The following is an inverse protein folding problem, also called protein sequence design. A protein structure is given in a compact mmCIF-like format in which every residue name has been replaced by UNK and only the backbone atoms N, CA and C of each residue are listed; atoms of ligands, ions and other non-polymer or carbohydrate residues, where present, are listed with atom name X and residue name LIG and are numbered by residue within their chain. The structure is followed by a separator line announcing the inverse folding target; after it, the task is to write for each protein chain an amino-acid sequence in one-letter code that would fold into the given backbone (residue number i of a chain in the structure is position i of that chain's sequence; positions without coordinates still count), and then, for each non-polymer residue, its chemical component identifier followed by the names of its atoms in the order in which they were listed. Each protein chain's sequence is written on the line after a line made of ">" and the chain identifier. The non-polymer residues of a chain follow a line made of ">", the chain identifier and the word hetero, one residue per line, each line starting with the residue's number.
data_IF_255711164581
#
_entry.id   IF_255711164581
#
_cell.length_a   1.000
_cell.length_b   1.000
_cell.length_c   1.000
_cell.angle_alpha   90.00
_cell.angle_beta   90.00
_cell.angle_gamma   90.00
#
_symmetry.space_group_name_H-M   'P 1'
#
loop_
_entity.id
_entity.type
_entity.pdbx_description
1 polymer ?
#
# COMPACT_ATOMS: atom_id res chain seq x y z
N UNK A 1 -2.35 4.78 -10.28
CA UNK A 1 -2.27 3.59 -11.25
C UNK A 1 -0.34 3.75 -11.31
N UNK A 2 -0.32 2.14 -10.66
CA UNK A 2 1.63 2.22 -11.18
C UNK A 2 1.84 1.19 -12.09
N UNK A 3 1.49 2.49 -13.69
CA UNK A 3 2.22 1.31 -14.85
C UNK A 3 3.40 0.98 -15.35
N UNK A 4 2.93 -0.30 -15.97
CA UNK A 4 4.03 -1.46 -16.20
C UNK A 4 5.09 -0.18 -17.17
N UNK A 5 5.85 0.26 -16.59
CA UNK A 5 7.56 1.57 -16.93
C UNK A 5 7.76 0.36 -18.47
N UNK A 6 8.48 1.22 -19.33
CA UNK A 6 8.58 0.70 -20.45
C UNK A 6 9.98 -0.56 -20.19
N UNK A 7 10.67 -0.23 -19.50
CA UNK A 7 11.53 -1.06 -18.82
C UNK A 7 11.41 -2.73 -18.54
N UNK A 8 10.19 -2.65 -17.93
CA UNK A 8 9.19 -4.45 -17.75
C UNK A 8 8.64 -5.02 -19.19
N UNK A 9 8.62 -3.92 -20.31
CA UNK A 9 8.62 -4.13 -21.59
C UNK A 9 9.08 -4.84 -21.94
N UNK A 10 10.34 -4.40 -22.28
CA UNK A 10 11.96 -4.67 -22.65
C UNK A 10 11.72 -6.17 -21.88
N UNK A 11 12.44 -6.42 -20.84
CA UNK A 11 12.79 -7.68 -20.00
C UNK A 11 11.53 -8.53 -20.55
N UNK A 12 10.35 -8.49 -20.83
CA UNK A 12 9.29 -9.35 -20.85
C UNK A 12 9.71 -9.97 -22.56
N UNK A 13 9.89 -8.92 -23.41
CA UNK A 13 10.50 -9.36 -24.55
C UNK A 13 11.89 -10.22 -24.61
N UNK A 14 12.86 -9.85 -24.14
CA UNK A 14 14.17 -10.45 -23.77
C UNK A 14 14.16 -11.70 -23.50
N UNK A 15 13.09 -12.10 -22.40
CA UNK A 15 12.68 -13.41 -21.89
C UNK A 15 12.12 -14.07 -23.25
N UNK A 16 10.70 -13.38 -23.87
CA UNK A 16 10.46 -14.16 -24.72
C UNK A 16 11.12 -14.80 -26.32
N UNK A 17 12.56 -13.69 -26.43
CA UNK A 17 13.40 -14.11 -27.55
C UNK A 17 14.02 -15.68 -26.84
N UNK A 18 14.90 -15.72 -26.09
CA UNK A 18 15.32 -16.78 -25.12
C UNK A 18 14.38 -18.31 -25.45
N UNK A 19 13.01 -17.68 -25.13
CA UNK A 19 12.10 -19.03 -25.11
C UNK A 19 11.40 -18.85 -26.44
N UNK A 20 12.49 -18.28 -27.67
CA UNK A 20 11.53 -18.43 -29.09
C UNK A 20 11.48 -19.62 -29.83
N UNK A 21 12.87 -21.09 -29.63
CA UNK A 21 12.07 -22.42 -29.74
C UNK A 21 10.80 -22.95 -29.15
N UNK A 22 10.04 -22.25 -28.05
CA UNK A 22 9.48 -23.07 -27.05
C UNK A 22 7.59 -22.03 -27.23
N UNK A 23 7.29 -21.16 -27.80
CA UNK A 23 6.75 -20.37 -27.81
C UNK A 23 5.32 -20.29 -27.30
N UNK A 24 4.48 -21.66 -26.78
CA UNK A 24 3.62 -21.80 -25.78
C UNK A 24 3.81 -22.04 -24.77
N UNK A 25 5.43 -21.70 -23.99
CA UNK A 25 5.60 -21.13 -22.93
C UNK A 25 5.48 -20.05 -21.88
N UNK A 26 6.26 -19.01 -23.08
CA UNK A 26 6.47 -17.57 -23.17
C UNK A 26 5.42 -16.94 -22.26
N UNK A 27 3.98 -17.15 -22.57
CA UNK A 27 3.35 -16.16 -21.71
C UNK A 27 2.85 -16.90 -20.18
N UNK A 28 3.11 -18.06 -20.61
CA UNK A 28 2.66 -18.83 -19.12
C UNK A 28 4.51 -18.14 -18.37
N UNK A 29 5.27 -18.31 -18.65
CA UNK A 29 6.33 -17.71 -17.75
C UNK A 29 6.22 -16.26 -17.60
N UNK A 30 6.08 -15.48 -18.41
CA UNK A 30 5.49 -13.62 -18.57
C UNK A 30 4.51 -13.49 -17.28
N UNK A 31 3.45 -14.49 -17.22
CA UNK A 31 2.18 -14.18 -16.69
C UNK A 31 2.77 -14.46 -15.16
N UNK A 32 3.35 -15.82 -14.75
CA UNK A 32 4.23 -16.02 -13.40
C UNK A 32 5.28 -14.89 -12.81
N UNK A 33 5.91 -14.53 -13.95
CA UNK A 33 6.86 -13.40 -13.61
C UNK A 33 6.47 -12.01 -12.94
N UNK A 34 5.84 -11.87 -14.01
CA UNK A 34 5.05 -10.60 -13.43
C UNK A 34 3.95 -10.79 -12.48
N UNK A 35 2.90 -11.78 -12.44
CA UNK A 35 2.43 -11.89 -10.99
C UNK A 35 2.96 -11.62 -9.48
N UNK A 36 4.42 -12.56 -9.39
CA UNK A 36 5.11 -12.03 -8.08
C UNK A 36 6.11 -10.98 -8.39
N UNK A 37 6.35 -10.25 -9.20
CA UNK A 37 6.25 -8.68 -9.62
C UNK A 37 5.25 -7.78 -9.09
N UNK A 38 4.20 -8.42 -9.10
CA UNK A 38 3.59 -7.00 -8.66
C UNK A 38 2.62 -7.46 -7.16
N UNK A 39 3.07 -8.75 -6.95
CA UNK A 39 2.93 -9.09 -5.42
C UNK A 39 4.19 -8.91 -4.34
N UNK A 40 5.51 -8.55 -4.75
CA UNK A 40 5.93 -7.95 -3.90
C UNK A 40 6.23 -6.32 -3.66
N UNK A 41 5.79 -5.92 -5.16
CA UNK A 41 5.64 -4.46 -5.13
C UNK A 41 4.57 -4.00 -4.04
N UNK A 42 3.33 -4.88 -4.34
CA UNK A 42 2.22 -4.52 -2.86
C UNK A 42 3.18 -5.08 -1.82
N UNK A 43 3.80 -5.64 -1.46
CA UNK A 43 4.44 -6.03 -0.03
C UNK A 43 5.77 -4.87 0.69
N UNK A 44 6.49 -3.97 -0.59
CA UNK A 44 7.28 -3.01 -0.57
C UNK A 44 6.35 -1.81 -0.41
N UNK A 45 5.66 -1.64 -1.05
CA UNK A 45 4.49 -0.81 -0.74
C UNK A 45 4.18 0.02 0.42
N UNK A 46 3.65 -1.56 1.22
CA UNK A 46 3.35 -1.08 2.70
C UNK A 46 4.43 -1.07 3.38
N UNK A 47 5.50 -1.73 2.92
CA UNK A 47 6.79 -1.46 4.34
C UNK A 47 6.90 0.23 3.95
N UNK A 48 6.84 0.61 2.67
CA UNK A 48 7.39 2.25 2.59
C UNK A 48 6.59 3.00 3.29
N UNK A 49 5.20 3.19 3.39
CA UNK A 49 4.27 3.79 3.46
C UNK A 49 4.67 3.77 5.14
N UNK A 50 4.59 2.48 5.76
CA UNK A 50 5.39 2.58 7.23
C UNK A 50 6.64 2.87 7.76
N UNK A 51 7.40 2.53 6.34
CA UNK A 51 9.01 4.26 7.39
C UNK A 51 8.20 5.41 7.18
N UNK A 52 7.54 5.85 6.43
CA UNK A 52 7.28 7.17 6.88
C UNK A 52 6.22 7.74 7.60
N UNK A 53 5.29 6.45 7.73
CA UNK A 53 3.82 6.88 8.50
C UNK A 53 3.68 5.63 9.64
N UNK A 54 3.29 6.14 10.82
CA UNK A 54 2.86 5.41 11.75
C UNK A 54 1.68 4.69 11.72
N UNK A 55 1.62 3.97 10.69
CA UNK A 55 0.09 3.08 10.40
C UNK A 55 0.27 1.68 10.37
N UNK A 56 -1.15 0.64 10.37
CA UNK A 56 -1.07 -0.87 10.20
C UNK A 56 -0.65 -1.05 8.62
N UNK A 57 0.08 -2.08 9.28
CA UNK A 57 0.29 -3.09 7.62
C UNK A 57 -0.88 -3.35 7.38
N UNK A 58 -1.48 -4.04 7.77
CA UNK A 58 -3.31 -4.59 7.51
C UNK A 58 -3.96 -3.49 6.61
N UNK A 59 -3.83 -2.39 7.62
CA UNK A 59 -4.37 -1.28 7.06
C UNK A 59 -4.34 -0.19 5.90
N UNK A 60 -3.11 -0.53 5.20
CA UNK A 60 -2.04 0.07 4.18
C UNK A 60 -2.90 -1.26 3.14
N UNK A 61 -2.33 -2.42 3.63
CA UNK A 61 -2.47 -3.90 2.72
C UNK A 61 -3.78 -3.91 1.75
N UNK A 62 -5.00 -4.05 3.00
CA UNK A 62 -6.45 -3.92 2.61
C UNK A 62 -6.94 -2.81 1.38
N UNK A 63 -6.25 -1.72 1.31
CA UNK A 63 -6.30 -1.20 0.10
C UNK A 63 -5.85 -1.27 -1.17
N UNK A 64 -5.32 -1.60 -1.39
CA UNK A 64 -3.95 -2.54 -2.75
C UNK A 64 -4.96 -3.85 -3.16
N UNK A 65 -5.39 -3.25 -4.39
CA UNK A 65 -5.76 -4.65 -5.17
C UNK A 65 -4.70 -5.05 -6.02
N UNK A 66 -4.31 -6.53 -6.79
CA UNK A 66 -3.64 -7.01 -7.35
C UNK A 66 -4.87 -7.09 -8.59
N UNK A 67 -4.41 -6.91 -9.60
CA UNK A 67 -5.42 -7.41 -11.18
C UNK A 67 -4.35 -8.42 -11.85
N UNK A 68 -4.10 -9.50 -11.90
CA UNK A 68 -3.33 -10.25 -11.82
C UNK A 68 -3.39 -10.76 -13.41
N UNK A 69 -2.37 -11.05 -14.03
CA UNK A 69 -2.02 -11.31 -15.48
C UNK A 69 -2.19 -12.88 -15.49
N UNK A 70 -2.35 -13.19 -16.74
CA UNK A 70 -2.51 -14.40 -16.73
C UNK A 70 -2.09 -14.77 -18.46
N UNK A 71 -1.50 -16.40 -18.69
CA UNK A 71 -1.65 -16.76 -19.89
C UNK A 71 -2.27 -15.72 -21.64
N UNK A 72 -3.21 -15.53 -21.14
CA UNK A 72 -4.09 -15.11 -22.04
C UNK A 72 -4.40 -13.56 -22.54
N UNK A 73 -4.07 -13.15 -21.12
CA UNK A 73 -3.67 -11.86 -20.63
C UNK A 73 -2.69 -11.10 -19.85
N UNK A 74 -1.83 -11.02 -20.46
CA UNK A 74 -0.44 -10.71 -19.71
C UNK A 74 -0.53 -9.17 -19.22
N UNK A 75 -1.47 -8.37 -18.92
CA UNK A 75 -2.35 -7.25 -18.16
C UNK A 75 -2.25 -7.41 -16.67
N UNK A 76 -1.03 -6.62 -16.09
CA UNK A 76 -1.59 -6.78 -14.33
C UNK A 76 -1.67 -5.37 -14.04
N UNK A 77 -1.90 -5.48 -13.16
CA UNK A 77 -1.68 -4.06 -12.02
C UNK A 77 -2.30 -3.95 -10.52
N UNK A 78 -1.13 -3.02 -9.90
CA UNK A 78 -1.34 -2.86 -8.63
C UNK A 78 -1.82 -1.33 -8.24
N UNK A 79 -3.41 -1.79 -7.61
CA UNK A 79 -3.85 -0.48 -7.35
C UNK A 79 -4.50 -0.19 -6.44
N UNK A 80 -4.35 1.11 -5.81
CA UNK A 80 -4.57 1.00 -4.33
C UNK A 80 -6.21 2.56 -4.70
N UNK A 81 -6.98 1.37 -3.45
CA UNK A 81 -8.66 2.87 -3.60
C UNK A 81 -8.69 2.68 -1.86
N UNK A 82 -8.69 3.95 -1.67
CA UNK A 82 -9.36 4.23 -0.21
C UNK A 82 -9.62 5.42 -0.09
N UNK A 83 -10.06 5.98 1.27
CA UNK A 83 -10.91 7.22 1.52
C UNK A 83 -9.90 7.84 2.88
N UNK A 84 -9.69 9.02 2.63
CA UNK A 84 -9.07 9.15 4.49
C UNK A 84 -9.26 8.77 5.07
N UNK A 85 -8.47 8.11 6.31
CA UNK A 85 -8.04 7.23 7.32
C UNK A 85 -8.11 7.95 8.53
N UNK A 86 -9.03 7.14 9.55
CA UNK A 86 -9.52 7.78 11.23
C UNK A 86 -8.40 7.76 11.68
N UNK A 87 -7.95 9.42 12.08
CA UNK A 87 -6.50 9.44 13.29
C UNK A 87 -6.31 8.39 13.93
N UNK A 88 -7.24 7.94 14.55
CA UNK A 88 -7.42 5.89 15.53
C UNK A 88 -6.35 5.71 15.08
N UNK A 89 -6.49 5.73 13.20
CA UNK A 89 -5.60 3.73 13.22
C UNK A 89 -4.17 4.45 13.40
N UNK A 90 -3.73 5.59 13.35
CA UNK A 90 -2.22 6.05 14.03
C UNK A 90 -1.79 5.60 15.14
N UNK A 91 -0.72 6.09 15.80
CA UNK A 91 -0.27 6.50 16.86
C UNK A 91 -1.67 7.70 17.84
N UNK A 92 -2.14 7.19 18.43
CA UNK A 92 -3.48 8.32 18.76
C UNK A 92 -2.88 8.08 20.54
N UNK A 93 -2.63 8.93 21.32
CA UNK A 93 -2.96 8.62 22.85
C UNK A 93 -4.06 9.33 23.97
N UNK A 94 -4.65 8.84 24.13
CA UNK A 94 -5.23 7.53 24.73
C UNK A 94 -5.84 6.51 23.21
N UNK A 95 -6.23 5.61 23.10
CA UNK A 95 -6.57 4.70 22.11
C UNK A 95 -8.07 4.25 22.38
N UNK A 96 -8.64 4.82 23.45
CA UNK A 96 -10.07 4.41 23.82
C UNK A 96 -10.46 5.26 24.57
N UNK A 97 -11.66 5.79 24.44
CA UNK A 97 -13.02 6.69 25.04
C UNK A 97 -11.86 6.76 26.86
N UNK A 98 -12.06 7.78 26.77
CA UNK A 98 -11.48 8.08 28.07
C UNK A 98 -12.73 9.36 28.91
N UNK A 99 -13.91 9.00 29.72
CA UNK A 99 -14.58 9.83 30.17
C UNK A 99 -13.84 11.08 31.56
N UNK A 100 -14.19 12.06 31.62
CA UNK A 100 -12.87 13.27 32.30
C UNK A 100 -11.75 13.09 32.54
N UNK A 101 -11.41 12.45 30.80
CA UNK A 101 -9.95 13.32 30.84
C UNK A 101 -9.56 14.57 30.33
N UNK A 102 -9.06 15.60 31.14
CA UNK A 102 -8.39 16.82 31.29
C UNK A 102 -7.19 17.26 30.08
N UNK A 103 -6.76 16.16 29.33
CA UNK A 103 -5.08 16.39 29.28
C UNK A 103 -5.42 16.25 27.59
N UNK A 104 -5.12 16.72 26.75
CA UNK A 104 -5.31 16.68 25.21
C UNK A 104 -5.45 15.81 24.51
N UNK A 105 -5.92 15.03 23.62
CA UNK A 105 -5.26 13.80 22.71
C UNK A 105 -3.63 14.31 22.25
N UNK A 106 -3.35 13.31 22.11
CA UNK A 106 -1.89 13.26 21.30
C UNK A 106 -1.73 12.57 20.18
N UNK A 107 -1.66 12.88 19.06
CA UNK A 107 -1.66 12.27 17.96
C UNK A 107 -0.05 11.63 16.82
N UNK A 108 0.05 11.39 16.41
CA UNK A 108 1.42 10.91 15.58
C UNK A 108 0.78 10.53 14.10
N UNK A 109 1.31 10.92 12.90
CA UNK A 109 0.85 10.85 11.59
C UNK A 109 2.11 10.25 11.40
N UNK A 110 3.27 11.19 11.19
CA UNK A 110 4.52 11.12 10.55
C UNK A 110 5.43 10.29 11.28
N UNK A 111 6.36 9.13 10.73
CA UNK A 111 6.97 8.39 11.76
C UNK A 111 7.77 9.24 11.98
N UNK A 112 8.65 10.43 11.51
CA UNK A 112 9.43 11.72 12.18
C UNK A 112 8.56 12.26 12.97
N UNK A 113 9.03 13.06 13.99
CA UNK A 113 9.22 13.57 14.78
C UNK A 113 8.58 12.81 16.11
N UNK A 114 7.49 14.07 16.65
CA UNK A 114 6.64 13.27 18.49
C UNK A 114 5.18 13.27 18.29
N UNK A 115 5.02 13.48 19.31
CA UNK A 115 3.28 12.98 19.53
C UNK A 115 3.14 14.85 19.29
N UNK A 116 1.84 15.50 18.89
CA UNK A 116 1.16 16.51 18.96
C UNK A 116 0.06 16.72 19.68
N UNK A 117 0.00 17.32 20.40
CA UNK A 117 -1.21 17.72 21.05
C UNK A 117 -2.30 18.09 19.86
N UNK A 118 -3.28 17.94 20.40
CA UNK A 118 -4.80 18.15 19.72
C UNK A 118 -5.70 18.95 20.75
N UNK A 119 -6.16 19.92 20.85
CA UNK A 119 -6.45 20.54 21.60
C UNK A 119 -8.43 21.36 21.40
N UNK A 120 -9.11 20.39 22.45
CA UNK A 120 -10.61 19.96 21.92
C UNK A 120 -10.99 19.05 21.93
N UNK A 121 -9.77 17.92 21.34
CA UNK A 121 -10.39 16.35 20.48
C UNK A 121 -10.79 15.72 21.84
N UNK A 122 -11.06 14.18 21.59
CA UNK A 122 -11.77 13.69 22.43
C UNK A 122 -11.79 12.37 21.11
N UNK A 123 -11.36 10.59 22.22
CA UNK A 123 -11.64 9.51 21.45
C UNK A 123 -13.10 9.47 21.73
N UNK A 124 -14.32 9.16 20.98
CA UNK A 124 -15.27 8.37 21.33
C UNK A 124 -15.77 7.06 20.52
N UNK A 125 -16.51 6.30 21.28
CA UNK A 125 -17.09 5.17 20.13
C UNK A 125 -18.14 5.78 19.37
N UNK A 126 -18.93 5.67 18.14
CA UNK A 126 -19.65 6.05 17.35
C UNK A 126 -20.20 4.90 17.09
N UNK A 127 -21.48 4.33 17.00
CA UNK A 127 -21.63 3.32 15.77
C UNK A 127 -20.78 1.88 15.93
N UNK A 128 -20.57 1.70 17.20
CA UNK A 128 -19.53 0.60 17.29
C UNK A 128 -18.01 0.99 16.99
N UNK A 129 -17.82 1.96 16.49
CA UNK A 129 -16.14 2.57 15.97
C UNK A 129 -15.25 3.45 16.71
N UNK A 130 -14.51 3.49 17.41
CA UNK A 130 -14.01 4.28 18.06
C UNK A 130 -12.92 5.47 17.04
N UNK A 131 -13.02 6.03 17.60
CA UNK A 131 -12.10 7.39 16.39
C UNK A 131 -11.87 8.55 17.46
N UNK A 132 -10.77 9.37 17.05
CA UNK A 132 -10.89 11.02 17.17
C UNK A 132 -12.21 11.53 17.14
N UNK A 133 -12.11 12.38 17.70
CA UNK A 133 -13.48 13.50 17.35
C UNK A 133 -12.86 14.91 17.79
N UNK A 134 -13.69 15.99 17.22
CA UNK A 134 -13.68 17.52 17.74
C UNK A 134 -14.91 17.93 17.72
N UNK A 135 -15.37 18.64 18.75
CA UNK A 135 -16.79 19.49 18.59
C UNK A 135 -17.02 20.84 17.73
N UNK A 136 -17.90 20.66 16.83
CA UNK A 136 -17.76 22.39 16.14
C UNK A 136 -18.25 22.97 16.74
N UNK A 137 -18.89 22.58 18.33
CA UNK A 137 -19.70 23.93 18.95
C UNK A 137 -19.44 23.79 20.11
N UNK A 138 -19.64 24.37 21.48
CA UNK A 138 -19.67 23.93 22.86
C UNK A 138 -20.57 22.85 23.10
N UNK A 139 -21.54 22.81 22.11
CA UNK A 139 -22.96 21.85 22.35
C UNK A 139 -22.43 20.39 22.60
N UNK A 140 -23.16 19.69 22.37
CA UNK A 140 -22.52 17.80 22.43
C UNK A 140 -22.48 17.48 21.31
N UNK A 141 -23.25 18.13 20.21
CA UNK A 141 -23.26 18.02 18.74
C UNK A 141 -23.38 19.14 18.22
N UNK A 142 -23.03 19.42 16.91
CA UNK A 142 -21.73 18.31 16.16
C UNK A 142 -20.83 17.93 16.85
N UNK A 143 -20.64 16.54 16.00
CA UNK A 143 -18.77 16.07 16.23
C UNK A 143 -18.34 16.11 15.13
N UNK A 144 -16.83 15.95 14.92
CA UNK A 144 -16.40 16.18 13.84
C UNK A 144 -15.18 15.25 13.70
N UNK A 145 -15.23 13.80 12.69
CA UNK A 145 -14.14 12.82 12.74
C UNK A 145 -12.77 13.90 12.33
N UNK A 146 -11.76 13.26 13.24
CA UNK A 146 -10.28 13.51 12.16
C UNK A 146 -9.83 12.58 11.79
N UNK A 147 -9.40 12.82 10.84
CA UNK A 147 -8.61 12.20 10.11
C UNK A 147 -7.28 11.79 9.34
N UNK A 148 -6.82 11.51 9.06
CA UNK A 148 -4.99 11.47 8.28
C UNK A 148 -5.21 10.65 6.94
N UNK A 149 -3.84 11.05 5.96
CA UNK A 149 -4.08 11.50 4.50
C UNK A 149 -4.47 9.50 4.35
N UNK A 150 -5.14 9.62 3.68
CA UNK A 150 -5.09 8.48 2.07
C UNK A 150 -4.22 7.33 1.95
N UNK A 151 -4.18 6.01 1.95
CA UNK A 151 -3.48 5.62 1.64
C UNK A 151 -2.84 5.78 0.29
N UNK A 152 -4.14 5.42 -1.05
CA UNK A 152 -2.86 6.34 -2.07
C UNK A 152 -2.30 7.21 -1.78
N UNK A 153 -2.31 8.53 -1.14
CA UNK A 153 -1.66 9.94 -0.70
C UNK A 153 -0.32 9.27 -0.23
N UNK A 154 -0.46 8.23 0.57
CA UNK A 154 0.59 8.43 1.00
C UNK A 154 1.32 7.04 -0.03
N UNK A 155 1.29 6.19 -0.78
CA UNK A 155 1.97 5.93 -2.02
C UNK A 155 2.08 6.82 -2.93
N UNK A 156 1.71 7.91 -2.81
CA UNK A 156 1.88 9.01 -4.71
C UNK A 156 3.41 9.43 -4.24
N UNK A 157 3.72 9.28 -3.07
CA UNK A 157 4.88 9.84 -2.74
C UNK A 157 6.03 9.17 -3.77
N UNK A 158 6.73 10.30 -4.63
CA UNK A 158 8.00 9.89 -5.32
C UNK A 158 9.29 8.43 -5.25
N UNK A 159 9.60 8.79 -3.72
CA UNK A 159 10.38 8.04 -3.61
C UNK A 159 9.52 6.59 -2.93
N UNK A 160 8.71 6.48 -2.64
CA UNK A 160 7.87 5.18 -2.07
C UNK A 160 7.65 4.99 -3.59
N UNK A 161 7.02 5.50 -4.64
CA UNK A 161 7.15 5.00 -6.55
C UNK A 161 8.11 4.24 -6.73
N UNK A 162 9.55 5.03 -6.59
CA UNK A 162 10.14 4.48 -7.14
C UNK A 162 10.90 3.37 -6.47
N UNK A 163 10.67 3.55 -5.26
CA UNK A 163 11.17 2.25 -4.66
C UNK A 163 10.19 0.70 -5.01
N UNK A 164 8.89 0.83 -5.06
CA UNK A 164 8.52 -0.48 -5.67
C UNK A 164 8.77 -0.42 -6.79
N UNK A 165 8.53 0.29 -7.75
CA UNK A 165 8.46 0.12 -9.20
C UNK A 165 10.39 -0.43 -9.41
N UNK A 166 11.16 -0.41 -8.70
CA UNK A 166 12.30 -0.96 -8.79
C UNK A 166 12.10 -2.54 -8.02
N UNK A 167 11.65 -2.26 -6.97
CA UNK A 167 11.33 -4.03 -6.34
C UNK A 167 10.42 -4.89 -7.76
N UNK A 168 9.77 -4.15 -8.22
CA UNK A 168 8.93 -5.16 -9.11
C UNK A 168 10.07 -5.14 -10.24
N UNK A 169 11.37 -4.50 -10.70
CA UNK A 169 11.93 -5.15 -11.63
C UNK A 169 12.89 -5.82 -11.55
N UNK A 170 13.47 -5.58 -10.43
CA UNK A 170 14.15 -7.06 -9.14
C UNK A 170 13.58 -8.24 -9.37
N UNK A 171 12.24 -7.98 -8.85
CA UNK A 171 11.47 -9.27 -8.96
C UNK A 171 11.30 -10.11 -9.96
N UNK A 172 11.09 -9.22 -10.92
CA UNK A 172 10.36 -9.79 -12.42
C UNK A 172 11.73 -10.36 -13.09
N UNK A 173 12.69 -9.80 -13.15
CA UNK A 173 14.17 -10.30 -14.20
C UNK A 173 14.28 -11.49 -12.89
N UNK A 174 14.92 -11.66 -11.65
CA UNK A 174 15.13 -13.18 -10.79
C UNK A 174 14.21 -14.20 -10.82
N UNK A 175 12.30 -13.75 -11.70
CA UNK A 175 11.37 -14.89 -12.00
C UNK A 175 11.50 -15.22 -13.13
N UNK A 176 11.74 -14.47 -13.88
CA UNK A 176 12.40 -14.83 -15.54
C UNK A 176 13.20 -15.87 -15.78
N UNK A 177 14.70 -15.59 -15.07
CA UNK A 177 15.82 -16.12 -15.13
C UNK A 177 15.64 -17.45 -14.51
N UNK A 178 14.47 -17.77 -13.41
CA UNK A 178 14.40 -18.79 -12.52
C UNK A 178 13.21 -19.84 -13.20
N UNK A 179 11.89 -19.02 -14.21
CA UNK A 179 11.20 -19.71 -14.73
C UNK A 179 11.36 -20.04 -16.37
N UNK A 180 12.56 -19.49 -17.06
CA UNK A 180 13.30 -20.09 -17.93
C UNK A 180 13.94 -21.02 -17.50
N UNK A 181 14.99 -21.26 -16.62
CA UNK A 181 16.16 -22.09 -16.46
C UNK A 181 14.82 -23.66 -15.98
N UNK A 182 13.72 -23.32 -15.74
CA UNK A 182 12.89 -24.00 -14.79
C UNK A 182 12.18 -24.96 -16.62
N UNK A 183 11.97 -24.28 -17.55
CA UNK A 183 11.64 -24.63 -18.93
C UNK A 183 12.29 -24.98 -19.58
N UNK A 184 14.09 -24.85 -19.18
CA UNK A 184 14.70 -25.38 -20.19
C UNK A 184 15.57 -26.85 -19.73
N UNK A 185 15.17 -26.99 -17.82
CA UNK A 185 15.85 -28.25 -17.32
C UNK A 185 14.99 -29.06 -17.20
N UNK A 186 13.69 -28.90 -18.02
CA UNK A 186 12.47 -29.22 -17.89
C UNK A 186 12.01 -30.30 -19.21
#
# INVERSE_FOLDING_TARGET
>A
MIDFDNSIKQRLNEAANLLAHMPKQIPKVQARAMNRALSSGKTEAAARVRDTYLVRKRDVSETMELKKASANNLDGSLESKGHVMPLIRFRVTPKSPQPGRKKPILAQVLRAGGKSPIPGAFVAKVRSVASVYRRTTQKRFPIKGLYAPAVPQMLDNEKVRKSIQNKMLETLDKRLEHEIGRVLDG
#
